data_IF_151853995692
#
_entry.id   IF_151853995692
#
_cell.length_a   1.000
_cell.length_b   1.000
_cell.length_c   1.000
_cell.angle_alpha   90.00
_cell.angle_beta   90.00
_cell.angle_gamma   90.00
#
_symmetry.space_group_name_H-M   'P 1'
#
loop_
_entity.id
_entity.type
_entity.pdbx_description
1 polymer ?
#
# COMPACT_ATOMS: atom_id res chain seq x y z
N UNK A 1 -24.30 9.24 -5.25
CA UNK A 1 -23.88 10.28 -4.98
C UNK A 1 -23.24 10.58 -3.23
N UNK A 2 -22.47 9.60 -2.88
CA UNK A 2 -21.68 9.99 -1.50
C UNK A 2 -20.23 9.76 -1.78
N UNK A 3 -19.86 9.68 -2.92
CA UNK A 3 -18.49 9.37 -3.11
C UNK A 3 -17.61 11.28 -2.97
N UNK A 4 -18.28 12.06 -3.54
CA UNK A 4 -18.07 13.31 -4.27
C UNK A 4 -17.45 14.47 -2.55
N UNK A 5 -18.23 13.81 -1.04
CA UNK A 5 -17.51 14.50 -0.24
C UNK A 5 -16.48 14.14 0.59
N UNK A 6 -16.15 12.88 0.15
CA UNK A 6 -15.22 11.89 1.10
C UNK A 6 -13.46 12.28 0.74
N UNK A 7 -13.61 12.89 -0.69
CA UNK A 7 -12.32 13.27 -1.25
C UNK A 7 -12.67 15.52 -1.12
N UNK A 8 -13.22 15.69 -0.85
CA UNK A 8 -13.44 17.17 -0.51
C UNK A 8 -13.14 17.53 0.87
N UNK A 9 -13.58 16.49 1.90
CA UNK A 9 -12.92 16.80 3.53
C UNK A 9 -11.65 17.13 3.22
N UNK A 10 -10.59 16.00 2.78
CA UNK A 10 -9.09 15.98 2.65
C UNK A 10 -8.24 16.90 1.56
N UNK A 11 -9.99 17.66 1.13
CA UNK A 11 -9.05 19.50 0.20
C UNK A 11 -9.67 20.45 1.00
N UNK A 12 -10.82 20.88 1.93
CA UNK A 12 -11.05 21.81 2.35
C UNK A 12 -10.23 21.88 3.26
N UNK A 13 -9.62 21.46 4.75
CA UNK A 13 -8.83 21.59 5.99
C UNK A 13 -7.43 22.21 5.26
N UNK A 14 -6.64 22.44 6.01
CA UNK A 14 -5.30 23.54 5.67
C UNK A 14 -4.04 22.91 4.97
N UNK A 15 -4.62 21.99 4.62
CA UNK A 15 -3.67 20.57 3.77
C UNK A 15 -3.99 20.44 1.63
N UNK A 16 -5.17 21.53 1.37
CA UNK A 16 -5.99 20.85 0.21
C UNK A 16 -5.32 21.49 -0.50
N UNK A 17 -4.24 22.70 -0.77
CA UNK A 17 -3.42 22.62 -1.80
C UNK A 17 -2.22 22.02 -2.23
N UNK A 18 -2.21 21.12 -1.05
CA UNK A 18 -0.74 20.63 -1.34
C UNK A 18 -1.25 19.26 -1.59
N UNK A 19 -2.64 18.08 -1.14
CA UNK A 19 -3.05 17.06 -2.20
C UNK A 19 -3.00 17.51 -3.56
N UNK A 20 -3.56 18.24 -4.29
CA UNK A 20 -3.60 18.88 -5.88
C UNK A 20 -2.57 19.01 -6.31
N UNK A 21 -1.11 19.19 -5.82
CA UNK A 21 0.35 18.89 -6.13
C UNK A 21 0.59 17.09 -6.01
N UNK A 22 0.12 16.38 -5.03
CA UNK A 22 0.33 15.44 -5.25
C UNK A 22 -0.73 14.39 -6.72
N UNK A 23 -1.60 14.80 -6.70
CA UNK A 23 -2.68 14.93 -8.10
C UNK A 23 -2.16 15.65 -9.57
N UNK A 24 -1.17 16.36 -9.50
CA UNK A 24 -0.84 16.84 -10.57
C UNK A 24 0.76 17.07 -10.93
N UNK A 25 1.47 16.39 -10.16
CA UNK A 25 2.91 16.70 -10.66
C UNK A 25 2.88 15.25 -11.67
N UNK A 26 3.08 15.67 -12.74
CA UNK A 26 3.22 15.30 -13.75
C UNK A 26 4.73 14.97 -13.89
N UNK A 27 5.42 14.88 -13.51
CA UNK A 27 7.44 14.67 -13.42
C UNK A 27 7.01 12.90 -12.88
N UNK A 28 6.36 12.17 -12.83
CA UNK A 28 6.51 10.68 -12.37
C UNK A 28 5.30 9.92 -13.11
N UNK A 29 6.41 8.82 -13.72
CA UNK A 29 5.37 8.02 -14.48
C UNK A 29 4.68 6.88 -13.44
N UNK A 30 3.25 7.43 -12.77
CA UNK A 30 2.62 6.48 -11.76
C UNK A 30 1.91 5.14 -12.87
N UNK A 31 1.94 4.15 -11.76
CA UNK A 31 1.01 3.16 -12.45
C UNK A 31 1.86 2.21 -13.60
N UNK A 32 2.64 2.37 -13.82
CA UNK A 32 3.73 1.42 -14.49
C UNK A 32 4.23 0.50 -13.47
N UNK A 33 4.28 -0.79 -14.14
CA UNK A 33 5.54 -1.56 -13.42
C UNK A 33 6.47 -2.27 -14.73
N UNK A 34 7.77 -2.08 -14.74
CA UNK A 34 8.86 -2.83 -15.39
C UNK A 34 8.52 -4.86 -15.49
N UNK A 35 7.84 -4.88 -14.99
CA UNK A 35 7.96 -6.52 -14.65
C UNK A 35 6.49 -7.22 -15.36
N UNK A 36 6.11 -7.34 -16.49
CA UNK A 36 4.66 -8.45 -16.81
C UNK A 36 3.62 -7.43 -16.20
N UNK A 37 2.77 -7.12 -17.32
CA UNK A 37 1.24 -7.03 -16.82
C UNK A 37 1.02 -8.45 -16.77
N UNK A 38 -0.05 -8.31 -15.91
CA UNK A 38 -1.27 -9.76 -15.93
C UNK A 38 -1.35 -10.70 -17.20
N UNK A 39 -0.73 -11.68 -17.27
CA UNK A 39 -1.43 -12.59 -18.29
C UNK A 39 -2.96 -13.13 -18.21
N UNK A 40 -4.01 -12.55 -19.01
CA UNK A 40 -5.61 -12.76 -18.86
C UNK A 40 -5.76 -13.58 -18.94
N UNK A 41 -5.03 -15.59 -19.40
CA UNK A 41 -5.61 -16.37 -19.21
C UNK A 41 -5.47 -17.00 -18.29
N UNK A 42 -4.44 -16.85 -16.94
CA UNK A 42 -4.21 -17.48 -15.56
C UNK A 42 -5.47 -17.83 -14.60
N UNK A 43 -6.26 -17.33 -15.07
CA UNK A 43 -8.06 -17.32 -14.03
C UNK A 43 -8.79 -17.34 -14.42
N UNK A 44 -9.29 -18.58 -14.77
CA UNK A 44 -10.53 -19.02 -15.00
C UNK A 44 -11.34 -19.33 -13.70
N UNK A 45 -11.09 -19.45 -12.92
CA UNK A 45 -12.00 -19.17 -11.65
C UNK A 45 -12.02 -17.98 -10.55
N UNK A 46 -13.23 -17.61 -11.07
CA UNK A 46 -12.79 -16.24 -10.09
C UNK A 46 -13.58 -16.73 -8.45
N UNK A 47 -12.57 -16.69 -7.85
CA UNK A 47 -13.13 -16.70 -6.55
C UNK A 47 -11.53 -15.86 -5.53
N UNK A 48 -11.81 -15.08 -4.29
CA UNK A 48 -10.59 -14.62 -3.50
C UNK A 48 -9.76 -15.52 -3.06
N UNK A 49 -10.21 -17.18 -2.99
CA UNK A 49 -9.55 -18.22 -2.59
C UNK A 49 -8.67 -18.72 -4.06
N UNK A 50 -7.77 -18.41 -4.41
CA UNK A 50 -7.10 -18.79 -5.57
C UNK A 50 -6.16 -17.72 -5.54
N UNK A 51 -5.62 -17.03 -5.23
CA UNK A 51 -4.76 -16.06 -5.31
C UNK A 51 -2.96 -17.22 -5.94
N UNK A 52 -2.27 -16.29 -6.40
CA UNK A 52 -0.79 -16.80 -6.55
C UNK A 52 0.12 -16.32 -5.93
N UNK A 53 1.45 -16.75 -6.19
CA UNK A 53 2.66 -16.11 -5.88
C UNK A 53 3.08 -14.30 -6.59
N UNK A 54 3.22 -13.18 -6.35
CA UNK A 54 3.33 -12.18 -7.20
C UNK A 54 4.97 -12.05 -7.57
N UNK A 55 4.79 -11.99 -8.39
CA UNK A 55 6.18 -11.65 -9.00
C UNK A 55 7.11 -10.84 -8.41
N UNK A 56 8.62 -10.91 -8.57
CA UNK A 56 9.29 -9.68 -8.17
C UNK A 56 8.89 -8.79 -8.41
N UNK A 57 8.60 -7.30 -8.25
CA UNK A 57 8.44 -5.92 -9.20
C UNK A 57 7.04 -5.61 -9.53
N UNK A 58 6.31 -7.23 -9.39
CA UNK A 58 5.15 -6.82 -10.14
C UNK A 58 3.91 -5.65 -10.01
N UNK A 59 3.78 -5.97 -8.22
CA UNK A 59 3.29 -4.73 -7.38
C UNK A 59 4.05 -3.77 -7.01
N UNK A 60 4.99 -2.51 -7.61
CA UNK A 60 5.95 -2.17 -7.28
C UNK A 60 5.67 -0.74 -6.21
N UNK A 61 4.36 -0.41 -6.01
CA UNK A 61 3.96 0.29 -5.16
C UNK A 61 3.33 -0.23 -3.98
N UNK A 62 3.38 -1.37 -4.11
CA UNK A 62 3.29 -2.82 -2.73
C UNK A 62 3.94 -2.21 -1.78
N UNK A 63 3.50 -2.02 -0.49
CA UNK A 63 3.99 -1.81 0.79
C UNK A 63 3.40 -2.37 1.75
N UNK A 64 4.42 -3.42 3.22
CA UNK A 64 4.26 -3.82 4.25
C UNK A 64 4.64 -2.71 5.32
N UNK A 65 3.08 -2.12 5.58
CA UNK A 65 3.05 -1.45 7.14
C UNK A 65 3.14 -2.57 7.91
N UNK A 66 4.27 -1.95 9.04
CA UNK A 66 4.95 -2.41 10.48
C UNK A 66 5.20 -1.68 11.39
N UNK A 67 4.71 -2.51 12.37
CA UNK A 67 5.03 -1.50 14.07
C UNK A 67 5.67 -2.66 14.61
N UNK A 68 6.57 -1.77 15.41
CA UNK A 68 7.22 -2.24 17.22
C UNK A 68 6.39 -2.36 17.58
N UNK A 69 6.29 -3.44 18.93
CA UNK A 69 5.63 -4.05 19.78
C UNK A 69 6.74 -3.85 21.31
N UNK A 70 6.54 -3.21 21.98
CA UNK A 70 7.42 -2.90 22.83
C UNK A 70 7.39 -3.76 23.75
N UNK A 71 6.43 -4.78 24.00
CA UNK A 71 6.16 -5.59 25.22
C UNK A 71 6.76 -6.85 24.54
N UNK A 72 7.07 -7.28 23.58
CA UNK A 72 8.40 -8.27 22.93
C UNK A 72 9.44 -7.70 22.43
N UNK A 73 9.49 -6.59 22.20
CA UNK A 73 10.37 -5.47 21.32
C UNK A 73 10.48 -6.17 19.52
N UNK A 74 9.34 -6.78 19.46
CA UNK A 74 8.97 -7.49 17.69
C UNK A 74 8.72 -6.21 17.27
N UNK A 75 9.02 -6.46 15.66
CA UNK A 75 8.19 -5.66 14.55
C UNK A 75 7.37 -6.86 13.57
N UNK A 76 6.38 -6.08 13.76
CA UNK A 76 5.17 -6.89 12.91
C UNK A 76 4.57 -6.51 11.52
N UNK A 77 4.27 -7.15 10.59
CA UNK A 77 3.61 -6.72 9.82
C UNK A 77 1.90 -6.58 10.12
N UNK A 78 1.56 -5.35 9.90
CA UNK A 78 0.05 -5.51 10.69
C UNK A 78 -0.89 -4.77 9.53
N UNK A 79 -0.62 -3.92 8.53
CA UNK A 79 -1.19 -3.83 6.91
C UNK A 79 -0.60 -3.32 5.89
N UNK A 80 -1.35 -3.45 4.94
CA UNK A 80 -0.89 -2.97 3.50
C UNK A 80 -0.60 -1.52 3.86
N UNK A 81 -0.22 -1.02 2.59
CA UNK A 81 -0.22 0.24 2.12
C UNK A 81 0.09 0.10 0.83
N UNK A 82 -0.11 1.95 0.09
CA UNK A 82 0.58 1.55 -1.77
C UNK A 82 0.95 3.42 -1.63
N UNK A 83 2.53 3.49 -2.50
CA UNK A 83 3.43 4.72 -2.70
C UNK A 83 2.51 5.11 -3.65
N UNK A 84 2.54 6.45 -3.64
CA UNK A 84 1.33 7.29 -4.08
C UNK A 84 2.15 8.56 -4.79
N UNK A 85 3.66 8.65 -4.11
CA UNK A 85 4.32 9.59 -3.95
C UNK A 85 5.79 9.35 -3.69
N UNK A 86 7.20 10.22 -4.08
CA UNK A 86 8.40 10.08 -3.42
C UNK A 86 8.25 9.80 -1.94
N UNK A 87 7.49 10.57 -1.21
CA UNK A 87 7.10 10.86 0.16
C UNK A 87 5.97 9.96 0.73
N UNK A 88 4.80 9.50 0.70
CA UNK A 88 3.49 9.69 0.82
C UNK A 88 3.38 7.92 0.68
N UNK A 89 2.65 7.49 1.49
CA UNK A 89 2.04 6.09 1.15
C UNK A 89 0.46 6.30 1.34
N UNK A 90 -0.41 5.77 0.79
CA UNK A 90 -1.74 5.66 0.95
C UNK A 90 -2.40 4.28 1.76
N UNK A 91 -3.23 4.74 3.27
CA UNK A 91 -3.33 3.00 3.77
C UNK A 91 -4.70 3.36 4.47
N UNK A 92 -5.30 2.48 5.26
CA UNK A 92 -6.61 2.41 5.75
C UNK A 92 -6.40 3.35 7.26
N UNK A 93 -7.50 3.87 7.55
CA UNK A 93 -7.39 4.98 8.92
C UNK A 93 -7.05 3.55 10.00
N UNK A 94 -7.99 2.52 9.70
CA UNK A 94 -7.90 1.87 11.28
C UNK A 94 -6.33 1.12 11.27
N UNK A 95 -5.73 1.33 10.12
CA UNK A 95 -4.54 0.60 10.80
C UNK A 95 -3.27 1.79 11.26
N UNK A 96 -4.02 2.59 11.82
CA UNK A 96 -2.78 3.83 12.50
C UNK A 96 -3.64 4.01 13.51
N UNK A 97 -2.57 4.51 14.82
CA UNK A 97 -2.80 4.51 15.67
C UNK A 97 -1.61 5.48 16.11
N UNK A 98 -2.06 6.99 15.89
CA UNK A 98 -1.56 7.96 15.97
C UNK A 98 -0.54 8.72 17.26
N UNK A 99 -1.09 8.21 18.69
CA UNK A 99 -0.42 7.98 19.61
C UNK A 99 1.21 7.33 19.66
N UNK A 100 1.09 6.40 18.80
CA UNK A 100 2.34 5.55 18.18
C UNK A 100 2.83 6.00 17.09
N UNK A 101 3.02 6.87 16.84
CA UNK A 101 3.30 6.77 15.12
C UNK A 101 4.75 6.28 14.74
N UNK A 102 5.75 6.83 15.99
CA UNK A 102 7.16 6.55 15.43
C UNK A 102 7.66 5.25 15.93
N UNK A 103 6.25 4.26 16.44
CA UNK A 103 6.58 2.88 16.06
C UNK A 103 6.42 1.96 15.00
N UNK A 104 5.82 3.05 13.86
CA UNK A 104 5.51 2.27 12.50
C UNK A 104 6.52 2.61 11.55
N UNK A 105 6.66 1.88 10.58
CA UNK A 105 8.00 1.75 9.53
C UNK A 105 7.25 1.02 8.16
N UNK A 106 7.65 1.84 7.37
CA UNK A 106 7.59 1.15 6.06
C UNK A 106 8.11 0.26 5.04
N UNK A 107 8.20 -0.44 4.82
CA UNK A 107 8.93 -1.81 4.16
C UNK A 107 8.45 -2.05 2.64
N UNK A 108 9.53 -1.33 1.69
CA UNK A 108 8.44 -1.45 0.08
C UNK A 108 9.53 -1.86 -0.54
N UNK A 109 9.53 -2.75 -2.01
CA UNK A 109 10.45 -3.15 -2.70
C UNK A 109 10.57 -4.69 -2.36
N UNK A 110 10.09 -5.49 -1.70
CA UNK A 110 10.26 -6.67 -1.49
C UNK A 110 8.76 -8.01 -1.81
N UNK A 111 8.67 -8.63 -1.97
CA UNK A 111 7.37 -10.34 -2.19
C UNK A 111 7.94 -11.10 -1.12
N UNK A 112 8.85 -10.74 -0.42
CA UNK A 112 9.20 -11.62 0.64
C UNK A 112 9.52 -11.27 2.11
N UNK A 113 8.77 -11.30 3.06
CA UNK A 113 8.39 -10.79 4.54
C UNK A 113 9.13 -12.13 5.54
N UNK A 114 9.71 -13.39 5.33
CA UNK A 114 10.43 -13.99 5.78
C UNK A 114 11.50 -13.08 6.88
N UNK A 115 11.16 -13.10 8.15
CA UNK A 115 11.77 -12.90 9.37
C UNK A 115 12.82 -11.27 9.36
N UNK A 116 12.69 -10.13 10.45
CA UNK A 116 13.46 -9.36 10.64
C UNK A 116 15.31 -9.22 10.15
N UNK A 117 15.16 -10.89 10.71
CA UNK A 117 16.62 -11.40 10.14
C UNK A 117 17.17 -11.77 9.36
N UNK A 118 16.32 -12.14 8.38
CA UNK A 118 16.65 -12.04 6.75
C UNK A 118 16.27 -11.02 6.33
N UNK A 119 15.75 -9.87 6.35
CA UNK A 119 15.75 -8.75 5.68
C UNK A 119 16.67 -7.98 5.84
N UNK A 120 17.53 -7.92 7.00
CA UNK A 120 18.97 -7.69 7.43
C UNK A 120 20.01 -8.31 6.76
N UNK A 121 20.13 -9.99 6.36
CA UNK A 121 20.73 -10.35 6.04
C UNK A 121 20.92 -10.69 4.30
N UNK A 122 19.92 -10.08 3.80
CA UNK A 122 19.52 -10.14 2.54
C UNK A 122 19.91 -9.03 1.97
N UNK A 123 21.64 -9.11 1.66
CA UNK A 123 22.48 -8.36 0.80
C UNK A 123 21.76 -7.80 -0.90
N UNK A 124 20.51 -8.48 -1.04
CA UNK A 124 19.76 -7.76 -1.85
C UNK A 124 18.66 -6.48 -1.71
N UNK A 125 20.11 -5.50 -2.66
CA UNK A 125 19.64 -3.95 -3.11
C UNK A 125 18.32 -3.51 -2.93
N UNK A 126 17.41 -4.80 -3.28
CA UNK A 126 15.99 -4.31 -3.66
C UNK A 126 15.02 -3.75 -3.14
N UNK A 127 15.22 -3.81 -1.50
CA UNK A 127 14.06 -3.48 -0.80
C UNK A 127 14.49 -1.69 -0.02
N UNK A 128 13.60 -1.02 0.19
CA UNK A 128 14.03 0.09 1.42
C UNK A 128 12.87 -0.31 2.91
N UNK A 129 13.87 0.76 3.55
CA UNK A 129 12.87 0.91 4.73
C UNK A 129 12.84 1.89 5.21
N UNK A 130 11.29 2.76 5.31
CA UNK A 130 11.39 4.05 5.62
C UNK A 130 10.44 3.66 6.94
N UNK A 131 11.13 4.89 8.03
CA UNK A 131 10.13 5.35 9.28
C UNK A 131 9.06 6.47 8.80
N UNK A 132 7.88 5.99 9.45
CA UNK A 132 6.51 7.26 9.83
C UNK A 132 6.86 8.03 10.57
N UNK A 133 6.97 9.33 9.80
CA UNK A 133 7.38 10.41 11.07
C UNK A 133 5.98 11.19 10.93
N UNK A 134 4.50 11.12 10.25
CA UNK A 134 3.39 12.15 10.18
C UNK A 134 2.68 11.06 9.86
N UNK A 135 1.30 10.95 9.99
CA UNK A 135 0.14 10.37 9.35
C UNK A 135 -1.28 11.45 9.33
N UNK A 136 -1.78 11.58 8.36
CA UNK A 136 -2.84 12.24 8.15
C UNK A 136 -3.95 11.09 7.68
N UNK A 137 -5.27 11.00 9.26
CA UNK A 137 -6.32 10.19 8.96
C UNK A 137 -7.55 10.97 8.54
N UNK A 138 -8.59 10.76 8.05
CA UNK A 138 -9.37 11.86 7.49
C UNK A 138 -10.19 12.18 8.48
N UNK A 139 -10.77 13.00 8.61
CA UNK A 139 -10.74 13.78 9.77
C UNK A 139 -12.67 13.31 10.04
N UNK A 140 -13.45 12.98 9.06
CA UNK A 140 -14.54 12.16 9.60
C UNK A 140 -14.39 11.07 9.57
N UNK A 141 -13.35 10.11 10.05
CA UNK A 141 -13.45 8.87 10.16
C UNK A 141 -13.95 7.97 11.32
N UNK A 142 -14.21 7.11 11.07
CA UNK A 142 -15.72 6.59 11.98
C UNK A 142 -15.27 5.01 12.73
N UNK A 143 -14.81 4.98 13.55
CA UNK A 143 -14.01 3.78 13.88
C UNK A 143 -15.29 2.66 14.65
N UNK A 144 -16.30 3.33 14.49
CA UNK A 144 -17.82 2.04 14.66
C UNK A 144 -18.59 1.49 13.36
N UNK A 145 -18.13 2.33 12.05
CA UNK A 145 -18.60 1.90 10.83
C UNK A 145 -17.71 1.81 9.94
N UNK A 146 -16.33 2.00 10.34
CA UNK A 146 -15.45 2.06 9.17
C UNK A 146 -15.90 2.84 7.82
N UNK A 147 -16.63 4.02 7.95
CA UNK A 147 -16.61 4.82 6.97
C UNK A 147 -15.03 5.77 7.02
N UNK A 148 -15.11 6.21 5.80
CA UNK A 148 -13.78 7.09 5.87
C UNK A 148 -12.63 6.66 6.10
N UNK A 149 -12.60 5.45 6.03
CA UNK A 149 -11.30 4.42 6.47
C UNK A 149 -10.02 4.79 5.50
N UNK A 150 -9.53 5.83 5.45
CA UNK A 150 -8.13 6.30 4.28
C UNK A 150 -7.00 7.06 5.51
N UNK A 151 -6.33 7.33 5.38
CA UNK A 151 -5.26 7.89 5.82
C UNK A 151 -3.87 7.94 4.83
N UNK A 152 -3.26 9.25 4.47
CA UNK A 152 -1.92 9.02 4.14
C UNK A 152 -0.68 9.02 5.39
N UNK A 153 0.52 8.71 5.11
CA UNK A 153 1.28 8.70 5.72
C UNK A 153 2.71 9.36 5.34
N UNK A 154 3.26 9.97 5.91
CA UNK A 154 4.88 10.85 5.65
C UNK A 154 6.26 9.82 5.68
N UNK A 155 7.00 9.41 4.90
CA UNK A 155 8.21 8.73 5.15
C UNK A 155 9.64 9.20 5.23
N UNK A 156 10.07 8.85 5.93
CA UNK A 156 11.87 9.20 5.79
C UNK A 156 12.92 8.38 5.82
N UNK A 157 13.58 8.10 4.90
CA UNK A 157 14.16 8.62 4.03
C UNK A 157 12.45 8.74 2.78
N UNK A 158 12.67 9.60 1.69
CA UNK A 158 12.03 9.49 0.70
C UNK A 158 12.12 8.19 -0.21
N UNK A 159 11.48 7.45 -0.63
CA UNK A 159 11.70 6.65 -1.92
C UNK A 159 12.45 7.00 -2.97
N UNK A 160 13.31 6.64 -3.45
CA UNK A 160 13.58 6.07 -4.37
C UNK A 160 13.15 5.98 -5.74
N UNK A 161 12.24 6.33 -6.38
CA UNK A 161 11.30 6.28 -7.62
C UNK A 161 11.69 5.63 -8.38
N UNK A 162 13.38 6.73 -8.99
CA UNK A 162 13.54 6.41 -9.75
C UNK A 162 14.70 5.57 -10.22
N UNK A 163 15.06 4.48 -9.39
CA UNK A 163 15.64 3.06 -9.15
C UNK A 163 15.76 2.82 -10.46
N UNK A 164 16.82 1.97 -10.84
CA UNK A 164 17.01 1.25 -12.02
C UNK A 164 15.94 -0.24 -12.31
N UNK A 165 16.16 -0.97 -10.97
CA UNK A 165 15.68 -2.19 -11.24
C UNK A 165 13.95 -1.57 -11.00
N UNK A 166 13.54 -0.91 -11.64
CA UNK A 166 11.88 -0.96 -10.66
C UNK A 166 11.20 -1.50 -10.01
N UNK A 167 11.68 -1.85 -8.81
CA UNK A 167 11.22 -2.57 -7.74
C UNK A 167 10.23 -1.34 -6.75
N UNK A 168 10.43 0.33 -6.73
CA UNK A 168 9.81 0.65 -6.34
C UNK A 168 9.16 1.74 -7.60
N UNK A 169 7.54 2.10 -7.26
CA UNK A 169 6.90 3.07 -8.10
C UNK A 169 5.93 3.59 -7.42
N UNK A 170 5.66 4.48 -7.32
CA UNK A 170 3.87 4.87 -7.08
C UNK A 170 2.88 4.30 -8.22
N UNK A 171 1.65 4.19 -7.87
CA UNK A 171 0.54 3.65 -8.50
C UNK A 171 -0.27 5.28 -8.88
N UNK A 172 -0.76 5.28 -9.65
CA UNK A 172 -1.92 5.85 -9.95
C UNK A 172 -3.21 6.25 -9.21
N UNK A 173 -3.53 7.53 -8.92
CA UNK A 173 -4.33 8.20 -8.22
C UNK A 173 -5.98 8.21 -8.91
N UNK A 174 -6.61 7.12 -9.14
CA UNK A 174 -7.71 7.89 -10.23
C UNK A 174 -8.31 8.87 -10.58
N UNK A 175 -8.67 9.41 -11.10
CA UNK A 175 -9.48 10.87 -11.02
C UNK A 175 -11.29 11.10 -10.64
N UNK A 176 -11.12 11.99 -9.73
CA UNK A 176 -12.72 11.88 -8.88
C UNK A 176 -13.88 11.22 -9.94
N UNK A 177 -14.79 10.16 -9.14
CA UNK A 177 -15.68 9.87 -10.14
C UNK A 177 -15.33 8.72 -11.55
N UNK A 178 -13.98 8.27 -11.36
CA UNK A 178 -13.79 6.86 -12.19
C UNK A 178 -14.65 5.96 -11.72
N UNK A 179 -14.83 5.21 -12.60
CA UNK A 179 -15.24 3.74 -12.92
C UNK A 179 -14.51 2.90 -12.79
N UNK A 180 -14.43 2.07 -11.76
CA UNK A 180 -13.13 0.95 -12.11
C UNK A 180 -13.21 -0.27 -13.46
N UNK A 181 -12.01 -0.62 -13.96
CA UNK A 181 -12.23 -1.56 -15.28
C UNK A 181 -12.85 -2.61 -14.38
N UNK A 182 -13.09 -3.45 -16.05
CA UNK A 182 -14.09 -4.89 -15.44
C UNK A 182 -13.07 -5.63 -14.49
N UNK A 183 -11.71 -5.83 -14.66
CA UNK A 183 -10.51 -6.75 -14.06
C UNK A 183 -10.15 -5.76 -12.66
N UNK A 184 -10.59 -6.11 -11.67
CA UNK A 184 -9.07 -5.40 -9.98
C UNK A 184 -8.48 -6.46 -9.52
N UNK A 185 -7.21 -5.58 -9.49
CA UNK A 185 -6.24 -6.80 -9.30
C UNK A 185 -6.02 -6.49 -7.40
N UNK A 186 -5.83 -7.67 -7.11
CA UNK A 186 -5.27 -7.39 -5.45
C UNK A 186 -4.30 -7.84 -4.99
N UNK A 187 -3.39 -7.29 -4.62
CA UNK A 187 -2.17 -8.07 -3.90
C UNK A 187 -1.71 -7.85 -2.29
N UNK A 188 -1.03 -8.36 -1.68
CA UNK A 188 -1.12 -8.39 -0.05
C UNK A 188 -0.42 -9.92 0.39
N UNK A 189 0.23 -9.64 2.09
CA UNK A 189 0.83 -11.03 2.67
C UNK A 189 -0.92 -11.03 3.10
N UNK A 190 -1.61 -10.93 3.27
CA UNK A 190 -2.84 -11.11 4.15
C UNK A 190 -3.43 -12.82 4.02
N UNK A 191 -4.17 -13.79 4.38
CA UNK A 191 -4.69 -14.96 4.51
C UNK A 191 -5.15 -15.10 3.66
N UNK A 192 -4.80 -16.07 2.83
CA UNK A 192 -5.06 -16.61 1.61
C UNK A 192 -6.52 -17.31 1.64
N UNK A 193 -7.05 -18.18 3.30
CA UNK A 193 -8.33 -18.69 3.34
C UNK A 193 -9.23 -18.46 4.73
N UNK A 194 -10.08 -17.89 4.62
CA UNK A 194 -10.99 -17.25 5.29
C UNK A 194 -10.85 -18.38 6.57
N UNK A 195 -10.75 -17.46 7.79
CA UNK A 195 -10.46 -17.69 9.49
C UNK A 195 -8.68 -18.78 9.59
N UNK A 196 -8.14 -18.75 8.16
CA UNK A 196 -6.90 -18.74 8.59
C UNK A 196 -6.30 -17.48 9.39
N UNK A 197 -5.40 -17.91 10.44
CA UNK A 197 -4.06 -16.83 11.07
C UNK A 197 -3.10 -17.11 10.46
N UNK A 198 -2.22 -17.84 9.57
CA UNK A 198 -1.26 -18.05 8.52
C UNK A 198 -0.93 -16.52 7.69
N UNK A 199 -0.56 -15.86 7.98
CA UNK A 199 0.03 -14.88 7.47
C UNK A 199 0.86 -15.50 6.12
N UNK A 200 0.85 -15.67 4.64
CA UNK A 200 2.21 -15.83 4.14
C UNK A 200 3.05 -14.50 4.09
N UNK A 201 4.63 -15.60 3.66
CA UNK A 201 5.62 -14.29 4.05
C UNK A 201 5.82 -14.12 2.67
N UNK A 202 5.33 -14.89 1.74
CA UNK A 202 5.33 -14.00 -0.01
C UNK A 202 4.01 -13.03 -0.23
N UNK A 203 4.01 -12.39 -1.05
CA UNK A 203 3.48 -11.64 -1.68
C UNK A 203 2.45 -12.64 -2.21
N UNK A 204 1.25 -12.36 -2.14
CA UNK A 204 0.28 -12.71 -3.11
C UNK A 204 -0.53 -11.53 -3.93
N UNK A 205 -1.01 -12.38 -5.09
CA UNK A 205 -1.90 -11.52 -6.20
C UNK A 205 -3.40 -12.23 -6.72
N UNK A 206 -4.12 -11.63 -6.85
CA UNK A 206 -5.81 -11.89 -7.09
C UNK A 206 -6.38 -11.36 -8.20
N UNK A 207 -6.89 -11.43 -9.38
CA UNK A 207 -7.55 -10.90 -10.14
C UNK A 207 -9.15 -10.96 -9.82
N UNK A 208 -10.30 -9.94 -9.62
CA UNK A 208 -11.38 -10.55 -9.94
C UNK A 208 -12.16 -9.37 -10.35
N UNK A 209 -12.94 -10.13 -10.82
CA UNK A 209 -14.48 -9.30 -12.24
C UNK A 209 -14.86 -7.73 -11.15
N UNK A 210 -14.88 -6.65 -11.58
CA UNK A 210 -15.98 -5.89 -10.86
C UNK A 210 -17.37 -5.87 -11.56
N UNK A 211 -18.41 -6.12 -10.52
CA UNK A 211 -19.40 -6.22 -10.42
C UNK A 211 -20.27 -5.26 -10.61
#
# INVERSE_FOLDING_TARGET
MLWYLILQGLLIGSHGSFLDNIWRSDEQTCGVSKRVQFNRDDDREGYIVGGRDASKGEFPWQVSLQRHFEKNNGIYHICGGTIIAKGWVLTAAHCISISKIFSYRVVAGTNDLLDENKIRSLTSSSYSVHKVYDAYVHESFSTQNLQNDIALLKVEPPFDLDRPDGMLKAACLPPPRHEPMVMLSFSGWGTMKEGSRVILTKLQAVAVPYK
#
